data_IF_165442974646
#
_entry.id   IF_165442974646
#
_cell.length_a   1.000
_cell.length_b   1.000
_cell.length_c   1.000
_cell.angle_alpha   90.00
_cell.angle_beta   90.00
_cell.angle_gamma   90.00
#
_symmetry.space_group_name_H-M   'P 1'
#
loop_
_entity.id
_entity.type
_entity.pdbx_description
1 polymer ?
#
# COMPACT_ATOMS: atom_id res chain seq x y z
N UNK A 1 -12.43 39.85 -16.59
CA UNK A 1 -12.73 39.21 -15.27
C UNK A 1 -12.56 37.99 -15.54
N UNK A 2 -11.51 37.43 -14.45
CA UNK A 2 -11.47 35.79 -14.58
C UNK A 2 -12.69 35.52 -13.52
N UNK A 3 -12.97 34.58 -14.24
CA UNK A 3 -14.41 33.64 -13.87
C UNK A 3 -13.22 32.70 -12.31
N UNK A 4 -13.94 33.32 -10.82
CA UNK A 4 -13.22 32.29 -9.76
C UNK A 4 -14.29 30.81 -9.92
N UNK A 5 -13.25 29.48 -9.37
CA UNK A 5 -14.31 28.49 -9.15
C UNK A 5 -15.00 28.26 -8.03
N UNK A 6 -16.60 28.48 -8.13
CA UNK A 6 -17.13 28.47 -6.98
C UNK A 6 -16.73 27.05 -5.85
N UNK A 7 -15.95 25.87 -6.17
CA UNK A 7 -15.92 24.58 -5.60
C UNK A 7 -14.47 24.28 -6.31
N UNK A 8 -13.58 23.83 -5.08
CA UNK A 8 -12.27 22.85 -5.65
C UNK A 8 -12.41 21.66 -4.63
N UNK A 9 -12.47 20.47 -5.58
CA UNK A 9 -11.90 18.82 -4.91
C UNK A 9 -11.04 18.46 -4.96
N UNK A 10 -10.61 18.35 -3.57
CA UNK A 10 -8.89 17.71 -3.51
C UNK A 10 -9.34 16.20 -3.17
N UNK A 11 -8.47 15.91 -4.07
CA UNK A 11 -8.19 14.07 -3.38
C UNK A 11 -7.87 14.25 -2.16
N UNK A 12 -7.65 13.04 -1.05
CA UNK A 12 -7.12 12.93 0.32
C UNK A 12 -5.75 12.57 0.03
N UNK A 13 -5.34 11.23 -0.72
CA UNK A 13 -4.52 10.57 -0.31
C UNK A 13 -3.44 11.33 -1.25
N UNK A 14 -1.74 11.18 -0.55
CA UNK A 14 -0.87 12.04 -1.04
C UNK A 14 -1.19 13.45 -1.62
N UNK A 15 -2.32 14.25 -1.78
CA UNK A 15 -2.00 15.32 -2.15
C UNK A 15 -2.54 16.49 -0.90
N UNK A 16 -3.15 16.33 -0.19
CA UNK A 16 -2.94 17.18 1.19
C UNK A 16 -2.58 16.05 2.68
N UNK A 17 -2.45 14.97 2.19
CA UNK A 17 -1.70 14.05 3.33
C UNK A 17 -0.64 13.91 3.39
N UNK A 18 0.08 14.07 4.01
CA UNK A 18 1.60 13.76 4.40
C UNK A 18 1.71 11.85 4.42
N UNK A 19 2.24 11.68 3.44
CA UNK A 19 2.69 9.93 3.71
C UNK A 19 4.11 9.56 3.74
N UNK A 20 4.65 10.41 3.95
CA UNK A 20 6.47 10.51 4.68
C UNK A 20 5.93 9.03 6.04
N UNK A 21 5.19 9.33 6.84
CA UNK A 21 5.06 7.90 8.14
C UNK A 21 4.88 6.78 7.49
N UNK A 22 4.66 6.18 6.19
CA UNK A 22 3.95 4.92 5.89
C UNK A 22 5.18 4.40 5.61
N UNK A 23 6.46 5.20 5.13
CA UNK A 23 7.95 4.66 4.62
C UNK A 23 8.50 3.60 6.10
N UNK A 24 8.29 4.56 7.17
CA UNK A 24 8.79 4.39 8.81
C UNK A 24 7.78 3.13 9.21
N UNK A 25 6.38 3.12 8.87
CA UNK A 25 5.92 1.48 9.16
C UNK A 25 6.28 0.31 8.39
N UNK A 26 6.60 0.22 7.27
CA UNK A 26 7.12 -0.25 6.57
C UNK A 26 8.77 -0.94 7.30
N UNK A 27 9.91 0.14 7.62
CA UNK A 27 10.63 -0.15 8.22
C UNK A 27 10.55 -0.35 9.73
N UNK A 28 9.28 -0.36 10.76
CA UNK A 28 9.22 -0.83 11.77
C UNK A 28 8.52 -2.43 11.74
N UNK A 29 8.83 -2.99 10.09
CA UNK A 29 7.92 -4.35 10.75
C UNK A 29 9.50 -5.24 9.54
N UNK A 30 10.75 -4.39 9.43
CA UNK A 30 11.50 -4.83 9.00
C UNK A 30 11.74 -4.51 7.49
N UNK A 31 11.01 -4.52 6.77
CA UNK A 31 10.58 -3.95 5.16
C UNK A 31 11.54 -2.59 4.24
N UNK A 32 12.01 -3.05 3.12
CA UNK A 32 12.90 -1.49 2.85
C UNK A 32 11.63 -0.56 2.48
N UNK A 33 11.79 0.62 3.37
CA UNK A 33 11.08 1.79 3.26
C UNK A 33 10.02 1.87 1.89
N UNK A 34 11.36 1.91 0.73
CA UNK A 34 10.76 1.97 -0.58
C UNK A 34 9.86 1.30 -1.05
N UNK A 35 9.59 -0.02 -0.63
CA UNK A 35 8.35 -0.87 -0.80
C UNK A 35 6.88 -0.22 -0.12
N UNK A 36 6.65 1.29 0.35
CA UNK A 36 5.66 2.19 1.18
C UNK A 36 5.15 2.25 -0.12
N UNK A 37 5.91 3.15 -1.31
CA UNK A 37 5.48 3.39 -2.37
C UNK A 37 5.25 2.64 -3.56
N UNK A 38 5.72 1.15 -3.75
CA UNK A 38 5.51 0.47 -4.54
C UNK A 38 3.87 0.21 -3.81
N UNK A 39 3.61 -0.46 -2.45
CA UNK A 39 2.20 -0.49 -2.06
C UNK A 39 1.42 0.14 -2.77
N UNK A 40 1.42 1.59 -2.04
CA UNK A 40 0.41 2.83 -2.15
C UNK A 40 0.14 2.47 -4.08
N UNK A 41 1.67 2.64 -5.21
CA UNK A 41 0.95 3.09 -6.44
C UNK A 41 0.27 1.44 -6.52
N UNK A 42 0.12 0.16 -5.85
CA UNK A 42 -0.40 -0.64 -6.38
C UNK A 42 -2.01 -0.95 -5.84
N UNK A 43 -2.42 -0.39 -4.91
CA UNK A 43 -3.83 0.11 -4.42
C UNK A 43 -4.82 0.60 -5.55
N UNK A 44 -4.53 1.71 -6.50
CA UNK A 44 -5.59 2.07 -7.22
C UNK A 44 -4.99 1.52 -8.43
N UNK A 45 -3.81 0.93 -8.61
CA UNK A 45 -3.88 -0.45 -9.93
C UNK A 45 -5.10 -1.51 -9.73
N UNK A 46 -5.00 -2.05 -8.30
CA UNK A 46 -6.02 -2.71 -7.94
C UNK A 46 -7.37 -2.88 -7.87
N UNK A 47 -7.38 -1.00 -7.29
CA UNK A 47 -8.96 -0.19 -7.18
C UNK A 47 -9.17 -0.64 -8.77
N UNK A 48 -8.67 0.22 -9.90
CA UNK A 48 -8.95 0.17 -11.27
C UNK A 48 -9.19 -1.07 -12.22
N UNK A 49 -8.34 -2.21 -11.74
CA UNK A 49 -8.76 -3.57 -12.15
C UNK A 49 -10.34 -4.02 -11.90
N UNK A 50 -10.38 -3.76 -10.23
CA UNK A 50 -11.89 -4.33 -9.96
C UNK A 50 -13.34 -3.40 -10.71
N UNK A 51 -12.41 -1.95 -10.85
CA UNK A 51 -13.95 -1.20 -11.35
C UNK A 51 -14.14 -1.16 -12.64
N UNK A 52 -12.98 -1.39 -13.45
CA UNK A 52 -12.96 -2.07 -15.04
C UNK A 52 -13.69 -3.29 -14.97
N UNK A 53 -13.73 -4.21 -14.36
CA UNK A 53 -14.55 -5.72 -14.14
C UNK A 53 -15.57 -5.85 -13.77
N UNK A 54 -16.48 -4.45 -13.29
CA UNK A 54 -17.80 -3.82 -13.13
C UNK A 54 -18.22 -4.25 -11.10
N UNK A 55 -17.03 -4.41 -10.42
CA UNK A 55 -16.92 -4.80 -8.97
C UNK A 55 -16.27 -3.72 -8.14
N UNK A 56 -16.68 -3.43 -6.78
CA UNK A 56 -15.64 -2.29 -5.74
C UNK A 56 -15.61 -3.64 -4.74
N UNK A 57 -14.09 -2.94 -3.97
CA UNK A 57 -14.21 -2.88 -2.39
C UNK A 57 -13.81 -1.87 -1.54
N UNK A 58 -13.94 -2.00 -0.67
CA UNK A 58 -13.92 -0.85 0.55
C UNK A 58 -12.22 -0.74 0.15
N UNK A 59 -11.38 0.40 0.55
CA UNK A 59 -10.04 0.88 0.14
C UNK A 59 -9.15 0.19 0.79
N UNK A 60 -9.71 -0.17 1.70
CA UNK A 60 -8.85 -0.60 3.54
C UNK A 60 -8.65 -1.86 2.73
N UNK A 61 -9.42 -3.11 2.52
CA UNK A 61 -9.22 -4.10 1.87
C UNK A 61 -8.75 -4.26 0.68
N UNK A 62 -8.41 -3.27 -0.50
CA UNK A 62 -7.62 -3.68 -1.62
C UNK A 62 -6.45 -3.65 -0.92
N UNK A 63 -6.01 -2.53 -0.04
CA UNK A 63 -4.74 -1.87 0.37
C UNK A 63 -4.22 -3.05 1.31
N UNK A 64 -5.06 -3.43 1.76
CA UNK A 64 -4.69 -4.60 2.94
C UNK A 64 -4.35 -5.97 1.86
N UNK A 65 -4.96 -6.19 1.16
CA UNK A 65 -4.94 -7.76 0.02
C UNK A 65 -3.66 -6.95 -0.40
N UNK A 66 -2.98 -6.18 -1.16
CA UNK A 66 -1.90 -5.43 -1.55
C UNK A 66 -0.57 -6.17 -0.44
N UNK A 67 -0.61 -5.10 0.53
CA UNK A 67 0.38 -6.04 1.78
C UNK A 67 0.56 -7.38 1.60
N UNK A 68 -0.62 -8.28 1.67
CA UNK A 68 -0.35 -9.57 2.15
C UNK A 68 0.41 -10.04 0.40
N UNK A 69 0.30 -9.52 -0.65
CA UNK A 69 0.88 -10.00 -1.70
C UNK A 69 2.22 -9.48 -2.09
N UNK A 70 2.46 -8.08 -1.25
CA UNK A 70 4.34 -7.91 -1.05
C UNK A 70 4.78 -8.76 -0.44
N UNK A 71 4.02 -8.94 0.71
CA UNK A 71 4.94 -9.71 1.71
C UNK A 71 4.63 -11.17 1.77
N UNK A 72 4.12 -11.90 0.49
CA UNK A 72 4.30 -13.48 0.73
C UNK A 72 5.61 -13.65 0.38
N UNK A 73 6.07 -14.78 1.49
CA UNK A 73 7.52 -15.39 1.86
C UNK A 73 7.25 -16.12 0.05
N UNK A 74 8.22 -16.05 -0.45
CA UNK A 74 8.64 -16.86 -1.89
C UNK A 74 8.96 -18.56 -1.34
N UNK A 75 8.18 -19.40 -2.01
CA UNK A 75 8.51 -20.41 -1.65
C UNK A 75 9.52 -20.85 -2.22
N UNK A 76 10.41 -21.80 -1.92
CA UNK A 76 11.62 -21.65 -2.45
C UNK A 76 11.79 -22.69 -3.19
N UNK A 77 12.36 -21.97 -4.25
CA UNK A 77 13.30 -22.37 -5.31
C UNK A 77 14.25 -21.45 -5.47
N UNK A 78 15.41 -22.60 -4.60
CA UNK A 78 16.62 -22.03 -4.44
C UNK A 78 17.45 -21.02 -3.79
N UNK A 79 17.46 -20.53 -3.14
CA UNK A 79 18.69 -19.86 -2.07
C UNK A 79 20.21 -19.68 -2.71
N UNK A 80 20.92 -18.92 -2.47
CA UNK A 80 21.46 -17.50 -1.47
C UNK A 80 21.85 -16.66 -2.32
N UNK A 81 21.18 -15.84 -1.74
CA UNK A 81 22.08 -14.79 -0.71
C UNK A 81 20.81 -13.10 -0.23
N UNK A 82 20.32 -13.05 0.58
CA UNK A 82 20.13 -12.62 1.84
C UNK A 82 18.75 -13.19 2.50
N UNK A 83 19.23 -12.61 4.08
CA UNK A 83 17.33 -13.18 4.28
C UNK A 83 16.74 -12.37 4.05
N UNK A 84 15.05 -12.84 3.55
CA UNK A 84 14.11 -12.02 3.87
C UNK A 84 13.87 -11.93 5.39
N UNK A 85 14.00 -10.62 5.64
CA UNK A 85 14.22 -10.49 7.12
C UNK A 85 12.59 -9.93 7.93
N UNK A 86 11.62 -10.50 6.71
CA UNK A 86 10.38 -10.22 7.04
C UNK A 86 9.37 -11.24 7.94
N UNK A 87 9.73 -11.42 9.12
CA UNK A 87 8.72 -12.16 9.98
C UNK A 87 7.35 -12.36 9.53
N UNK A 88 6.75 -13.55 9.72
CA UNK A 88 5.10 -13.22 9.96
C UNK A 88 4.39 -12.75 10.97
N UNK A 89 5.20 -12.34 12.16
CA UNK A 89 4.41 -11.28 13.39
C UNK A 89 4.33 -10.35 12.82
N UNK A 90 5.16 -9.40 11.59
CA UNK A 90 5.47 -8.19 11.37
C UNK A 90 4.14 -7.80 10.53
N UNK A 91 3.88 -9.05 9.46
CA UNK A 91 2.37 -8.66 8.56
C UNK A 91 1.36 -8.68 8.91
N UNK A 92 1.01 -9.35 10.25
CA UNK A 92 -0.12 -8.90 10.97
C UNK A 92 -0.45 -7.74 11.85
N UNK A 93 0.66 -7.50 12.65
CA UNK A 93 0.39 -6.19 13.05
C UNK A 93 1.00 -4.59 12.08
N UNK A 94 1.04 -4.78 10.83
CA UNK A 94 1.06 -3.97 9.83
C UNK A 94 -0.42 -3.48 8.93
N UNK A 95 -1.02 -5.30 9.08
CA UNK A 95 -2.44 -5.54 8.66
C UNK A 95 -3.20 -4.57 9.84
N UNK A 96 -3.03 -4.66 10.72
CA UNK A 96 -3.83 -4.55 12.45
C UNK A 96 -3.91 -2.73 11.85
N UNK A 97 -2.45 -2.37 11.92
CA UNK A 97 -2.01 -0.90 11.92
C UNK A 97 -2.94 0.03 11.08
N UNK A 98 -3.33 -0.43 9.44
CA UNK A 98 -3.60 -0.21 8.41
C UNK A 98 -5.14 -0.09 7.88
N UNK A 99 -5.52 -1.03 8.71
CA UNK A 99 -7.25 -1.34 9.23
C UNK A 99 -7.90 -0.23 9.47
#
# INVERSE_FOLDING_TARGET
>A
MVDRPSVIVFDVNQTPSDMGPMAKRFADVGAPEHMAQLWFASVPRDGFGLAAAGAQRPFAEVASAVLRTLFVPYPDHATPRHPPTHTVPALTDLTDQLA
#
